data_IF_733063253408
#
_entry.id   IF_733063253408
#
_cell.length_a   1.000
_cell.length_b   1.000
_cell.length_c   1.000
_cell.angle_alpha   90.00
_cell.angle_beta   90.00
_cell.angle_gamma   90.00
#
_symmetry.space_group_name_H-M   'P 1'
#
loop_
_entity.id
_entity.type
_entity.pdbx_description
1 polymer ?
#
# COMPACT_ATOMS: atom_id res chain seq x y z
N UNK A 1 18.39 -67.67 44.25
CA UNK A 1 19.40 -66.67 43.57
C UNK A 1 18.57 -66.21 42.43
N UNK A 2 18.44 -64.13 42.70
CA UNK A 2 17.83 -63.44 42.12
C UNK A 2 18.38 -63.40 40.85
N UNK A 3 17.82 -63.43 39.84
CA UNK A 3 18.68 -62.36 38.16
C UNK A 3 17.42 -61.06 37.90
N UNK A 4 17.94 -59.95 38.57
CA UNK A 4 17.08 -58.55 38.37
C UNK A 4 17.49 -58.43 36.91
N UNK A 5 16.28 -58.66 35.80
CA UNK A 5 16.40 -57.66 34.28
C UNK A 5 15.88 -56.22 34.82
N UNK A 6 16.72 -55.78 34.51
CA UNK A 6 16.36 -53.80 34.48
C UNK A 6 16.23 -53.97 33.30
N UNK A 7 14.87 -53.08 32.91
CA UNK A 7 14.86 -52.40 31.58
C UNK A 7 15.40 -51.23 31.55
N UNK A 8 16.34 -50.35 30.89
CA UNK A 8 17.07 -49.30 30.66
C UNK A 8 15.78 -48.62 30.05
N UNK A 9 15.55 -47.74 30.88
CA UNK A 9 14.40 -46.74 30.73
C UNK A 9 15.28 -45.39 30.25
N UNK A 10 15.39 -45.11 28.43
CA UNK A 10 15.62 -43.80 27.85
C UNK A 10 14.63 -42.66 28.41
N UNK A 11 14.92 -41.70 29.32
CA UNK A 11 13.94 -40.70 29.54
C UNK A 11 14.61 -39.62 28.42
N UNK A 12 14.30 -39.91 27.25
CA UNK A 12 13.88 -38.80 26.48
C UNK A 12 13.41 -37.49 27.42
N UNK A 13 14.08 -36.26 27.85
CA UNK A 13 13.95 -34.93 27.79
C UNK A 13 13.28 -34.48 26.77
N UNK A 14 12.26 -34.34 26.41
CA UNK A 14 11.61 -33.25 25.50
C UNK A 14 11.68 -31.54 26.08
N UNK A 15 12.62 -30.73 25.98
CA UNK A 15 12.65 -29.90 26.32
C UNK A 15 11.35 -29.23 25.32
N UNK A 16 10.09 -29.03 26.00
CA UNK A 16 9.38 -28.07 25.67
C UNK A 16 9.69 -27.08 25.24
N UNK A 17 10.17 -26.67 24.05
CA UNK A 17 10.17 -25.16 23.37
C UNK A 17 8.46 -24.99 23.30
N UNK A 18 8.31 -24.37 24.18
CA UNK A 18 6.71 -23.61 24.38
C UNK A 18 7.16 -22.19 23.87
N UNK A 19 6.93 -22.70 21.96
CA UNK A 19 6.56 -21.73 21.37
C UNK A 19 5.59 -21.03 21.94
N UNK A 20 6.37 -19.64 22.50
CA UNK A 20 4.74 -19.01 22.53
C UNK A 20 4.16 -18.12 21.60
N UNK A 21 3.19 -18.78 21.20
CA UNK A 21 2.16 -18.25 20.64
C UNK A 21 1.67 -16.85 21.11
N UNK A 22 2.32 -15.94 20.91
CA UNK A 22 1.68 -14.82 21.19
C UNK A 22 0.84 -14.44 20.13
N UNK A 23 -0.30 -15.37 20.53
CA UNK A 23 -1.44 -14.53 19.87
C UNK A 23 -1.78 -13.42 19.51
N UNK A 24 -1.69 -12.67 18.22
CA UNK A 24 -1.51 -11.58 17.91
C UNK A 24 -2.74 -10.92 17.69
N UNK A 25 -2.98 -10.16 18.75
CA UNK A 25 -4.47 -9.55 18.98
C UNK A 25 -4.67 -8.27 17.81
N UNK A 26 -5.79 -8.87 17.05
CA UNK A 26 -5.94 -8.11 15.98
C UNK A 26 -6.59 -6.70 16.94
N UNK A 27 -5.92 -5.74 16.57
CA UNK A 27 -6.72 -4.14 16.35
C UNK A 27 -8.44 -3.89 16.31
N UNK A 28 -8.69 -3.66 17.46
CA UNK A 28 -10.53 -3.36 17.29
C UNK A 28 -10.79 -2.42 17.55
N UNK A 29 -11.08 -1.32 17.14
CA UNK A 29 -11.72 -0.45 16.81
C UNK A 29 -12.99 -0.03 17.34
N UNK A 30 -13.18 0.72 17.82
CA UNK A 30 -15.17 0.59 19.03
C UNK A 30 -15.24 2.95 18.96
N UNK A 31 -16.11 3.27 17.89
CA UNK A 31 -16.28 4.36 17.97
C UNK A 31 -16.80 5.20 18.76
N UNK A 32 -17.41 4.23 19.72
CA UNK A 32 -18.60 4.27 20.78
C UNK A 32 -17.81 5.05 21.61
N UNK A 33 -15.97 4.46 22.12
CA UNK A 33 -15.57 5.16 23.24
C UNK A 33 -14.84 5.98 22.82
N UNK A 34 -14.44 6.80 21.63
CA UNK A 34 -13.97 8.15 21.52
C UNK A 34 -15.20 9.31 22.00
N UNK A 35 -14.39 10.55 23.00
CA UNK A 35 -15.05 11.46 23.00
C UNK A 35 -16.09 12.18 22.51
N UNK A 36 -15.89 11.99 21.08
CA UNK A 36 -16.65 12.52 19.80
C UNK A 36 -16.65 10.83 18.92
N UNK A 37 -18.03 10.10 19.18
CA UNK A 37 -18.53 9.31 18.73
C UNK A 37 -18.57 9.41 17.38
N UNK A 38 -17.89 8.77 16.20
CA UNK A 38 -18.11 8.63 14.75
C UNK A 38 -19.75 8.20 14.08
N UNK A 39 -20.38 9.09 13.35
CA UNK A 39 -21.77 8.29 13.20
C UNK A 39 -21.18 7.06 12.40
N UNK A 40 -20.39 7.51 11.51
CA UNK A 40 -20.08 6.40 10.25
C UNK A 40 -19.28 5.40 10.61
N UNK A 41 -18.71 5.18 11.92
CA UNK A 41 -17.91 4.26 12.48
C UNK A 41 -16.12 4.10 11.89
N UNK A 42 -16.09 5.26 11.34
CA UNK A 42 -14.83 5.40 10.88
C UNK A 42 -13.47 5.85 11.63
N UNK A 43 -12.54 5.57 11.08
CA UNK A 43 -10.98 6.15 12.13
C UNK A 43 -10.38 6.75 11.92
N UNK A 44 -9.71 7.70 12.54
CA UNK A 44 -8.07 8.71 12.56
C UNK A 44 -7.22 7.87 12.17
N UNK A 45 -6.81 7.71 11.14
CA UNK A 45 -5.64 6.98 11.16
C UNK A 45 -4.47 7.60 10.38
N UNK A 46 -3.27 7.92 11.45
CA UNK A 46 -2.15 8.84 10.59
C UNK A 46 -1.04 7.90 9.98
N UNK A 47 -0.73 8.37 8.85
CA UNK A 47 0.88 8.22 8.53
C UNK A 47 1.49 9.29 8.43
N UNK A 48 2.39 9.29 10.02
CA UNK A 48 3.43 10.44 9.91
C UNK A 48 2.40 11.35 10.50
N UNK A 49 2.50 12.76 9.71
CA UNK A 49 1.43 14.23 9.97
C UNK A 49 0.06 13.81 9.14
N UNK A 50 0.69 13.06 8.04
CA UNK A 50 -0.88 12.93 7.57
C UNK A 50 -2.63 12.38 8.17
N UNK A 51 -3.53 12.90 8.74
CA UNK A 51 -4.58 11.78 9.20
C UNK A 51 -5.53 11.48 8.23
N UNK A 52 -5.65 10.18 7.93
CA UNK A 52 -6.94 9.73 7.16
C UNK A 52 -7.93 9.75 8.21
N UNK A 53 -9.13 10.03 7.44
CA UNK A 53 -10.83 9.06 8.24
C UNK A 53 -11.05 8.27 7.27
N UNK A 54 -10.92 7.06 8.07
CA UNK A 54 -11.29 6.26 7.02
C UNK A 54 -11.84 4.40 7.63
N UNK A 55 -12.38 4.06 6.85
CA UNK A 55 -13.09 2.34 7.60
C UNK A 55 -12.02 1.49 8.46
N UNK A 56 -11.74 1.05 9.36
CA UNK A 56 -10.72 0.58 9.45
C UNK A 56 -11.26 -1.57 8.71
N UNK A 57 -11.89 -2.10 8.72
CA UNK A 57 -12.29 -3.14 8.17
C UNK A 57 -11.85 -2.83 6.76
N UNK A 58 -11.60 -1.81 5.91
CA UNK A 58 -10.58 -2.03 5.30
C UNK A 58 -9.39 -2.06 5.06
N UNK A 59 -9.00 -2.67 6.25
CA UNK A 59 -7.33 -2.11 5.79
C UNK A 59 -7.00 -3.83 6.67
N UNK A 60 -6.11 -4.32 6.43
CA UNK A 60 -4.91 -5.03 6.92
C UNK A 60 -3.90 -4.27 7.85
N UNK A 61 -4.35 -4.18 8.81
CA UNK A 61 -3.76 -3.92 10.38
C UNK A 61 -2.88 -5.10 10.91
N UNK A 62 -1.58 -4.84 10.40
CA UNK A 62 -0.58 -6.07 10.73
C UNK A 62 -0.11 -5.71 11.91
N UNK A 63 0.87 -4.74 12.37
CA UNK A 63 1.30 -4.28 14.05
C UNK A 63 1.36 -2.44 13.97
N UNK A 64 1.88 -2.30 14.79
CA UNK A 64 2.36 -1.27 15.43
C UNK A 64 3.44 -0.53 14.52
N UNK A 65 3.88 0.92 14.80
CA UNK A 65 4.61 1.51 13.52
C UNK A 65 5.88 1.10 13.48
N UNK A 66 6.99 0.57 12.75
CA UNK A 66 8.15 0.31 13.22
C UNK A 66 8.94 1.50 12.83
N UNK A 67 9.03 2.26 13.54
CA UNK A 67 9.89 3.54 13.24
C UNK A 67 11.52 2.97 13.16
N UNK A 68 12.22 3.96 12.35
CA UNK A 68 13.42 3.84 11.62
C UNK A 68 14.13 4.93 12.95
N UNK A 69 15.60 4.37 13.34
CA UNK A 69 16.15 4.93 13.96
C UNK A 69 16.24 6.41 14.17
N UNK A 70 15.89 7.13 15.06
CA UNK A 70 15.66 8.71 15.02
C UNK A 70 14.23 9.35 14.65
N UNK A 71 13.85 8.49 13.84
CA UNK A 71 12.66 9.07 13.86
C UNK A 71 11.45 9.03 14.72
N UNK A 72 10.46 9.93 15.01
CA UNK A 72 9.50 10.24 16.09
C UNK A 72 7.75 10.39 15.08
N UNK A 73 7.41 9.70 15.70
CA UNK A 73 6.24 9.98 15.30
C UNK A 73 5.82 11.48 15.89
N UNK A 74 4.68 12.04 15.19
CA UNK A 74 4.12 13.77 16.23
C UNK A 74 2.92 13.21 17.08
N UNK A 75 2.68 13.89 18.63
CA UNK A 75 2.31 13.37 19.36
C UNK A 75 0.62 14.18 19.52
N UNK A 76 -0.14 13.11 19.61
CA UNK A 76 -1.61 13.28 19.31
C UNK A 76 -1.94 14.21 20.16
N UNK A 77 -3.01 15.15 19.66
CA UNK A 77 -3.79 16.22 20.60
C UNK A 77 -4.12 16.05 22.02
N UNK A 78 -4.85 14.23 21.97
CA UNK A 78 -5.14 13.77 23.20
C UNK A 78 -5.07 12.50 23.47
N UNK A 79 -3.65 11.87 23.65
CA UNK A 79 -3.48 10.76 24.16
C UNK A 79 -4.19 9.95 24.97
N UNK A 80 -5.11 10.33 25.79
CA UNK A 80 -5.84 9.39 26.94
C UNK A 80 -7.29 9.00 26.08
N UNK A 81 -7.58 9.80 24.56
CA UNK A 81 -8.69 8.79 24.03
C UNK A 81 -8.14 7.33 23.37
N UNK A 82 -9.18 6.86 23.37
CA UNK A 82 -8.38 5.35 22.82
C UNK A 82 -8.41 5.68 21.22
N UNK A 83 -6.92 4.38 20.72
CA UNK A 83 -6.03 4.78 19.31
C UNK A 83 -7.40 4.49 18.32
N UNK A 84 -7.23 5.74 17.71
CA UNK A 84 -8.03 5.73 16.70
C UNK A 84 -9.12 6.29 16.61
N UNK A 85 -9.74 7.06 17.66
CA UNK A 85 -10.05 8.60 17.43
C UNK A 85 -9.89 9.85 17.61
N UNK A 86 -10.23 10.74 17.27
CA UNK A 86 -9.60 12.23 17.00
C UNK A 86 -8.70 12.72 17.47
N UNK A 87 -8.73 12.64 18.76
CA UNK A 87 -7.49 13.02 19.92
C UNK A 87 -6.02 11.85 19.73
N UNK A 88 -6.75 10.86 19.76
CA UNK A 88 -5.33 9.61 19.34
C UNK A 88 -5.60 8.73 18.22
N UNK A 89 -4.99 9.84 17.02
CA UNK A 89 -5.23 8.52 15.82
C UNK A 89 -4.69 7.36 15.78
N UNK A 90 -4.83 6.37 15.10
CA UNK A 90 -4.19 5.10 14.85
C UNK A 90 -2.69 5.50 14.20
N UNK A 91 -1.79 5.41 14.56
CA UNK A 91 -0.29 5.74 14.10
C UNK A 91 0.14 4.33 13.41
N UNK A 92 0.36 4.99 12.12
CA UNK A 92 0.95 3.40 11.16
C UNK A 92 1.96 3.88 10.19
N UNK A 93 2.64 2.89 10.00
CA UNK A 93 3.86 3.12 8.14
C UNK A 93 3.13 2.62 7.16
N UNK A 94 2.17 1.88 6.95
CA UNK A 94 1.54 1.29 5.91
C UNK A 94 -0.03 0.68 6.43
N UNK A 95 -0.62 1.56 5.18
CA UNK A 95 -1.82 0.86 5.36
C UNK A 95 -2.27 -0.12 3.96
N UNK A 96 -2.32 -0.86 4.37
CA UNK A 96 -2.19 -2.09 3.28
C UNK A 96 -3.69 -2.31 3.50
N UNK A 97 -4.84 -2.21 2.09
CA UNK A 97 -5.70 -1.93 1.97
C UNK A 97 -5.99 -3.80 1.44
N UNK A 98 -7.20 -4.26 2.34
CA UNK A 98 -7.44 -6.01 2.06
C UNK A 98 -7.86 -5.97 0.25
N UNK A 99 -7.99 -6.89 -0.08
CA UNK A 99 -7.99 -7.60 -1.55
C UNK A 99 -10.21 -7.56 -1.48
N UNK A 100 -10.55 -7.54 -0.57
CA UNK A 100 -12.05 -7.54 -0.48
C UNK A 100 -12.41 -6.43 -0.57
N UNK A 101 -11.51 -5.41 -0.85
CA UNK A 101 -12.15 -3.92 -0.46
C UNK A 101 -12.97 -3.83 -1.45
N UNK A 102 -14.31 -4.18 -1.14
CA UNK A 102 -15.63 -3.99 -2.21
C UNK A 102 -16.04 -2.15 -1.83
N UNK A 103 -15.53 -1.58 -0.63
CA UNK A 103 -15.74 -0.60 0.48
C UNK A 103 -15.21 1.13 -0.67
N UNK A 104 -15.84 1.28 -1.33
CA UNK A 104 -16.12 2.78 -0.99
C UNK A 104 -15.62 3.81 -0.43
N UNK A 105 -14.18 3.69 -0.75
CA UNK A 105 -13.81 5.13 -0.92
C UNK A 105 -14.37 6.10 -1.96
N UNK A 106 -15.63 6.72 -0.90
CA UNK A 106 -16.43 7.17 -1.78
C UNK A 106 -17.98 6.08 -2.37
N UNK A 107 -19.05 6.23 -2.19
CA UNK A 107 -20.32 5.60 -2.94
C UNK A 107 -20.61 6.12 -4.15
N UNK A 108 -19.66 5.79 -4.78
CA UNK A 108 -20.39 6.38 -6.41
C UNK A 108 -20.75 4.82 -7.34
N UNK A 109 -22.14 5.19 -7.81
CA UNK A 109 -22.58 4.24 -8.48
C UNK A 109 -21.94 4.17 -9.77
N UNK A 110 -21.36 4.54 -10.19
CA UNK A 110 -20.19 4.74 -11.56
C UNK A 110 -19.41 3.82 -12.04
N UNK A 111 -18.23 3.14 -10.95
CA UNK A 111 -17.68 2.14 -10.76
C UNK A 111 -17.88 0.88 -10.50
N UNK A 112 -16.94 -0.06 -11.74
CA UNK A 112 -17.17 -1.34 -11.51
C UNK A 112 -17.51 -1.87 -9.60
N UNK A 113 -18.30 -3.03 -9.66
CA UNK A 113 -18.87 -3.39 -8.37
C UNK A 113 -17.76 -3.84 -7.68
N UNK A 114 -16.55 -4.44 -8.16
CA UNK A 114 -15.19 -4.42 -7.69
C UNK A 114 -14.32 -4.17 -7.98
N UNK A 115 -13.08 -3.58 -7.17
CA UNK A 115 -11.57 -2.61 -7.11
C UNK A 115 -10.87 -3.58 -8.12
N UNK A 116 -11.03 -2.84 -9.34
CA UNK A 116 -9.27 -4.09 -10.38
C UNK A 116 -8.33 -4.09 -9.60
N UNK A 117 -7.87 -3.66 -8.14
CA UNK A 117 -6.67 -3.38 -7.89
C UNK A 117 -5.91 -4.99 -6.83
N UNK A 118 -5.39 -5.63 -7.40
CA UNK A 118 -5.18 -6.95 -6.16
C UNK A 118 -3.68 -6.43 -5.13
N UNK A 119 -3.37 -5.42 -5.21
CA UNK A 119 -3.12 -4.45 -4.17
C UNK A 119 -3.18 -3.16 -3.89
N UNK A 120 -3.49 -2.09 -2.92
CA UNK A 120 -3.04 -0.76 -2.70
C UNK A 120 -2.53 -0.96 -1.24
N UNK A 121 -1.67 0.52 -1.03
CA UNK A 121 -1.22 0.77 -0.42
C UNK A 121 -0.51 1.76 0.03
N UNK A 122 -0.91 2.59 1.19
CA UNK A 122 -0.39 3.89 1.15
C UNK A 122 1.01 3.78 2.25
N UNK A 123 2.08 4.33 2.18
CA UNK A 123 3.15 4.59 3.30
C UNK A 123 3.95 5.28 3.41
N UNK A 124 3.73 5.58 4.83
CA UNK A 124 4.45 6.83 5.49
C UNK A 124 6.32 6.86 4.51
N UNK A 125 6.25 8.38 4.48
CA UNK A 125 7.75 8.87 3.67
C UNK A 125 7.98 10.28 4.68
N UNK A 126 9.26 10.55 4.42
CA UNK A 126 10.11 11.74 4.55
C UNK A 126 9.63 12.56 3.78
N UNK A 127 9.72 14.12 3.63
CA UNK A 127 9.43 14.89 2.58
C UNK A 127 10.33 14.97 1.57
N UNK A 128 11.63 14.60 1.87
CA UNK A 128 12.54 14.39 1.06
C UNK A 128 12.97 12.62 0.17
N UNK A 129 11.51 11.78 0.87
CA UNK A 129 12.21 10.51 0.33
C UNK A 129 10.34 10.55 -0.73
N UNK A 130 10.72 10.02 -1.73
CA UNK A 130 9.63 9.64 -3.01
C UNK A 130 9.34 8.43 -3.22
N UNK A 131 9.69 7.08 -2.24
CA UNK A 131 9.49 6.10 -2.68
C UNK A 131 9.87 5.22 -3.83
N UNK A 132 8.81 4.78 -4.53
CA UNK A 132 9.32 4.29 -5.84
C UNK A 132 9.35 4.76 -7.14
N UNK A 133 10.17 5.46 -7.22
CA UNK A 133 10.64 6.44 -8.88
C UNK A 133 10.28 5.61 -10.06
N UNK A 134 9.18 5.39 -10.65
CA UNK A 134 8.66 3.98 -11.50
C UNK A 134 9.85 4.98 -12.77
N UNK A 135 9.32 6.51 -12.98
CA UNK A 135 9.87 7.43 -14.03
C UNK A 135 10.89 7.18 -14.12
N UNK A 136 11.95 6.97 -13.41
CA UNK A 136 13.66 6.74 -13.20
C UNK A 136 14.09 5.86 -13.57
N UNK A 137 12.81 4.88 -13.44
CA UNK A 137 13.23 3.43 -13.62
C UNK A 137 12.63 2.78 -15.18
N UNK A 138 11.57 4.11 -15.86
CA UNK A 138 11.08 4.15 -17.64
C UNK A 138 12.40 4.33 -17.93
N UNK A 139 13.18 5.79 -17.59
CA UNK A 139 14.18 5.94 -18.29
C UNK A 139 15.43 5.38 -18.63
N UNK A 140 15.81 4.87 -17.66
CA UNK A 140 17.17 3.49 -17.87
C UNK A 140 16.58 2.43 -18.54
N UNK A 141 14.99 2.25 -18.63
CA UNK A 141 14.48 1.31 -19.31
C UNK A 141 14.76 1.35 -20.48
N UNK A 142 14.57 2.81 -21.49
CA UNK A 142 14.50 3.06 -22.69
C UNK A 142 15.80 3.42 -23.05
N UNK A 143 17.35 3.47 -22.00
CA UNK A 143 18.40 3.56 -22.44
C UNK A 143 18.64 2.45 -23.39
N UNK A 144 18.23 1.38 -23.15
CA UNK A 144 18.61 -0.10 -23.54
C UNK A 144 17.67 -0.27 -24.43
N UNK A 145 16.47 -0.10 -24.71
CA UNK A 145 15.29 -0.65 -25.41
C UNK A 145 14.88 0.99 -26.35
N UNK A 146 14.03 0.34 -27.17
CA UNK A 146 13.44 1.29 -28.36
C UNK A 146 12.47 1.49 -27.83
N UNK A 147 12.66 2.87 -28.49
CA UNK A 147 11.05 3.90 -27.10
C UNK A 147 9.80 3.50 -28.34
N UNK A 148 9.13 3.28 -27.91
CA UNK A 148 7.81 3.35 -29.04
C UNK A 148 6.70 4.07 -28.65
N UNK A 149 6.51 5.18 -28.92
CA UNK A 149 5.05 6.31 -29.42
C UNK A 149 3.96 6.04 -29.53
N UNK A 150 2.66 6.15 -29.47
CA UNK A 150 1.60 5.82 -30.02
C UNK A 150 1.12 4.51 -30.46
N UNK A 151 1.64 3.70 -29.13
CA UNK A 151 1.15 1.88 -29.13
C UNK A 151 -0.08 2.40 -28.69
N UNK A 152 -0.23 3.48 -27.12
CA UNK A 152 -1.64 3.83 -26.36
C UNK A 152 -1.43 5.34 -26.38
N UNK A 153 -2.85 6.10 -26.65
CA UNK A 153 -2.72 7.45 -26.33
C UNK A 153 -1.89 7.86 -25.24
N UNK A 154 -1.56 8.83 -25.71
CA UNK A 154 -0.08 10.21 -24.34
C UNK A 154 0.57 9.07 -23.67
N UNK A 155 1.23 7.86 -24.41
CA UNK A 155 2.18 6.91 -23.68
C UNK A 155 3.48 6.77 -24.05
N UNK A 156 4.43 6.51 -23.84
CA UNK A 156 5.73 6.34 -24.32
C UNK A 156 6.05 5.20 -23.80
N UNK A 157 6.69 3.84 -24.37
CA UNK A 157 6.76 2.69 -23.48
C UNK A 157 7.93 2.29 -24.47
N UNK A 158 9.06 1.75 -23.46
CA UNK A 158 9.59 0.99 -23.50
C UNK A 158 9.72 -0.24 -23.01
N UNK A 159 9.14 -1.69 -23.94
CA UNK A 159 9.00 -2.99 -23.98
C UNK A 159 9.67 -4.13 -23.59
N UNK A 160 9.26 -5.27 -23.23
CA UNK A 160 10.69 -6.29 -22.79
C UNK A 160 10.80 -6.95 -24.48
N UNK A 161 11.83 -7.44 -24.95
CA UNK A 161 11.75 -8.43 -25.88
C UNK A 161 11.17 -9.44 -25.61
N UNK A 162 10.31 -9.74 -26.47
CA UNK A 162 9.41 -11.34 -26.57
C UNK A 162 10.32 -12.58 -27.00
N UNK A 163 10.39 -13.47 -26.09
CA UNK A 163 11.55 -14.54 -25.86
C UNK A 163 10.72 -15.62 -26.73
N UNK A 164 10.94 -15.53 -27.57
CA UNK A 164 10.19 -16.95 -28.98
C UNK A 164 10.23 -18.60 -28.23
N UNK A 165 11.09 -18.32 -27.39
CA UNK A 165 11.41 -19.91 -26.85
C UNK A 165 10.22 -20.11 -25.74
N UNK A 166 9.62 -18.94 -24.73
CA UNK A 166 9.20 -19.24 -23.91
C UNK A 166 7.65 -18.21 -24.02
N UNK A 167 6.53 -18.36 -25.21
CA UNK A 167 6.27 -17.57 -25.58
C UNK A 167 4.77 -17.87 -24.72
N UNK A 168 4.54 -18.78 -23.75
CA UNK A 168 3.96 -18.69 -22.79
C UNK A 168 4.06 -17.69 -21.70
N UNK A 169 5.06 -17.10 -21.34
CA UNK A 169 5.38 -16.21 -19.90
C UNK A 169 6.10 -15.01 -20.48
N UNK A 170 5.76 -14.90 -21.75
CA UNK A 170 7.18 -13.49 -22.06
C UNK A 170 6.25 -12.93 -23.51
N UNK A 171 5.19 -13.58 -23.92
CA UNK A 171 4.39 -13.22 -25.45
C UNK A 171 3.17 -12.31 -24.58
N UNK A 172 3.28 -11.02 -23.74
CA UNK A 172 2.44 -9.94 -23.38
C UNK A 172 3.02 -8.91 -23.87
N UNK A 173 1.87 -8.47 -24.37
CA UNK A 173 2.31 -6.74 -25.36
C UNK A 173 2.36 -5.66 -24.41
N UNK A 174 1.70 -5.46 -22.86
CA UNK A 174 1.79 -5.10 -21.92
C UNK A 174 3.16 -4.84 -21.02
N UNK A 175 4.26 -5.74 -21.28
CA UNK A 175 5.38 -5.85 -20.26
C UNK A 175 6.44 -4.99 -20.62
N UNK A 176 6.46 -4.26 -19.89
CA UNK A 176 7.76 -3.31 -20.04
C UNK A 176 7.32 -2.19 -18.87
N UNK A 177 8.25 -0.69 -19.51
CA UNK A 177 7.83 0.26 -18.86
C UNK A 177 7.16 1.58 -19.79
N UNK A 178 6.06 1.98 -19.50
CA UNK A 178 4.86 3.28 -19.82
C UNK A 178 5.02 4.56 -19.04
N UNK A 179 5.01 5.74 -19.74
CA UNK A 179 5.39 6.33 -19.19
C UNK A 179 3.87 7.49 -19.87
N UNK A 180 3.29 7.98 -19.06
CA UNK A 180 2.23 9.20 -19.16
C UNK A 180 2.81 10.30 -19.97
N UNK A 181 1.99 11.12 -21.09
CA UNK A 181 2.52 12.48 -21.04
C UNK A 181 2.15 12.88 -20.09
N UNK A 182 3.37 14.22 -19.99
CA UNK A 182 3.09 14.96 -18.29
C UNK A 182 2.36 15.95 -18.74
N UNK A 183 1.91 16.43 -20.04
CA UNK A 183 0.93 17.40 -20.24
C UNK A 183 -0.38 17.12 -20.52
N UNK A 184 -0.70 15.55 -20.50
CA UNK A 184 -1.85 14.94 -20.06
C UNK A 184 -2.50 14.88 -18.97
N UNK A 185 -1.12 14.25 -18.04
CA UNK A 185 -1.72 13.94 -16.82
C UNK A 185 0.02 13.84 -15.95
N UNK A 186 -0.03 14.23 -15.05
CA UNK A 186 1.19 14.44 -13.84
C UNK A 186 0.17 13.95 -12.28
N UNK A 187 1.25 13.53 -11.79
CA UNK A 187 1.65 12.78 -10.72
C UNK A 187 1.17 13.92 -9.30
N UNK A 188 0.98 14.01 -8.35
CA UNK A 188 1.67 15.31 -7.29
C UNK A 188 2.45 15.65 -7.71
N UNK A 189 2.90 16.76 -7.22
CA UNK A 189 4.03 17.48 -7.40
C UNK A 189 4.74 17.43 -8.33
N UNK A 190 4.50 17.47 -9.65
CA UNK A 190 4.55 17.89 -11.07
C UNK A 190 5.45 16.29 -11.25
N UNK A 191 5.52 15.09 -10.76
CA UNK A 191 5.79 14.11 -10.95
C UNK A 191 5.60 13.32 -12.40
N UNK A 192 6.78 12.93 -12.80
CA UNK A 192 6.35 11.97 -14.07
C UNK A 192 5.51 10.63 -13.41
N UNK A 193 4.03 10.30 -14.31
CA UNK A 193 3.49 9.08 -13.82
C UNK A 193 3.78 8.13 -14.58
N UNK A 194 4.69 6.90 -13.72
CA UNK A 194 5.06 5.36 -15.11
C UNK A 194 4.83 4.79 -14.37
N UNK A 195 4.14 3.80 -15.43
CA UNK A 195 3.57 2.14 -14.69
C UNK A 195 4.45 1.22 -15.54
N UNK A 196 4.93 0.50 -14.44
CA UNK A 196 5.99 -0.16 -14.70
C UNK A 196 5.32 -2.06 -14.36
N UNK A 197 4.59 -2.99 -15.37
CA UNK A 197 4.23 -3.83 -16.03
C UNK A 197 5.52 -4.95 -16.28
N UNK A 198 5.16 -6.32 -15.39
CA UNK A 198 6.24 -7.50 -15.28
C UNK A 198 5.60 -8.71 -16.07
N UNK A 199 6.17 -9.50 -16.26
CA UNK A 199 5.47 -10.97 -16.49
C UNK A 199 5.44 -11.53 -15.26
N UNK A 200 3.98 -11.89 -14.80
CA UNK A 200 3.30 -12.58 -13.91
C UNK A 200 3.60 -13.91 -13.32
N UNK A 201 3.75 -14.55 -12.36
CA UNK A 201 3.88 -16.08 -12.21
C UNK A 201 3.06 -16.75 -13.02
N UNK A 202 1.72 -16.52 -12.62
CA UNK A 202 0.53 -16.68 -12.93
C UNK A 202 0.15 -16.92 -14.26
N UNK A 203 1.13 -16.36 -15.11
CA UNK A 203 0.71 -15.97 -16.24
C UNK A 203 -0.10 -14.32 -16.88
N UNK A 204 0.05 -13.93 -17.77
CA UNK A 204 -0.31 -12.35 -17.81
C UNK A 204 0.82 -11.30 -17.32
N UNK A 205 0.76 -10.46 -17.45
CA UNK A 205 1.24 -8.99 -16.83
C UNK A 205 0.63 -8.88 -15.59
N UNK A 206 1.61 -8.30 -14.55
CA UNK A 206 1.30 -7.68 -13.43
C UNK A 206 2.00 -6.37 -13.79
N UNK A 207 1.13 -5.03 -13.37
CA UNK A 207 1.35 -3.70 -13.18
C UNK A 207 1.34 -3.23 -12.01
N UNK A 208 1.98 -1.87 -11.62
CA UNK A 208 2.14 -1.27 -10.72
C UNK A 208 2.44 0.32 -10.82
N UNK A 209 2.26 0.82 -10.48
CA UNK A 209 2.03 2.37 -10.33
C UNK A 209 2.42 2.86 -8.45
N UNK A 210 3.70 3.86 -8.91
CA UNK A 210 3.59 4.53 -7.48
C UNK A 210 4.40 5.34 -7.75
N UNK A 211 3.69 6.70 -6.46
CA UNK A 211 4.48 8.20 -6.52
C UNK A 211 4.63 8.25 -5.09
N UNK A 212 4.45 10.10 -4.74
CA UNK A 212 4.45 10.37 -3.73
C UNK A 212 2.85 11.24 -3.70
N UNK A 213 2.18 10.97 -2.93
CA UNK A 213 0.45 11.36 -2.76
C UNK A 213 0.28 13.13 -1.91
N UNK A 214 1.43 12.68 -0.82
CA UNK A 214 0.95 13.79 0.09
C UNK A 214 2.56 13.43 0.85
N UNK A 215 3.29 15.46 1.09
CA UNK A 215 4.29 15.40 1.34
C UNK A 215 4.78 14.25 2.26
N UNK A 216 4.29 13.71 3.02
CA UNK A 216 4.48 12.44 4.12
C UNK A 216 4.09 11.30 3.28
N UNK A 217 3.50 11.14 2.57
CA UNK A 217 2.60 9.81 1.87
C UNK A 217 3.24 9.47 0.64
N UNK A 218 3.90 8.15 0.33
CA UNK A 218 3.49 7.71 -0.78
C UNK A 218 2.49 6.82 -1.25
N UNK A 219 1.82 6.76 -2.08
CA UNK A 219 1.18 5.49 -2.71
C UNK A 219 1.47 4.58 -3.59
N UNK A 220 1.13 3.27 -3.57
CA UNK A 220 1.62 2.18 -4.37
C UNK A 220 0.49 1.71 -4.60
N UNK A 221 0.00 0.79 -5.89
CA UNK A 221 -0.66 0.00 -6.39
C UNK A 221 -0.68 -1.15 -7.42
N UNK A 222 -0.84 -1.62 -7.49
CA UNK A 222 -0.92 -2.87 -8.48
C UNK A 222 -2.07 -3.43 -9.22
N UNK A 223 -2.25 -4.27 -10.11
CA UNK A 223 -3.25 -4.17 -11.11
C UNK A 223 -2.52 -4.85 -12.08
N UNK A 224 -3.84 -5.87 -12.96
CA UNK A 224 -3.84 -6.75 -14.02
C UNK A 224 -4.29 -6.35 -15.02
N UNK A 225 -3.35 -5.76 -16.38
CA UNK A 225 -3.98 -5.15 -17.60
C UNK A 225 -5.44 -5.78 -18.15
N UNK A 226 -5.72 -6.76 -17.83
CA UNK A 226 -7.20 -8.04 -18.24
C UNK A 226 -8.28 -7.37 -17.07
N UNK A 227 -8.05 -6.76 -15.77
CA UNK A 227 -8.78 -5.77 -14.76
C UNK A 227 -8.69 -4.60 -15.04
N UNK A 228 -7.44 -3.59 -15.38
CA UNK A 228 -7.76 -2.20 -15.44
C UNK A 228 -6.75 -1.70 -16.65
N UNK A 229 -7.58 -2.03 -17.60
CA UNK A 229 -6.44 -1.85 -19.08
C UNK A 229 -5.75 -0.56 -18.85
N UNK A 230 -4.61 -0.65 -19.54
CA UNK A 230 -3.53 0.67 -19.49
C UNK A 230 -3.97 2.01 -19.90
N UNK A 231 -4.99 2.15 -20.54
CA UNK A 231 -5.99 3.27 -21.26
C UNK A 231 -6.53 3.44 -20.13
N UNK A 232 -7.18 3.20 -19.00
CA UNK A 232 -7.69 3.41 -18.17
C UNK A 232 -6.98 4.11 -16.89
N UNK A 233 -5.87 3.82 -16.87
CA UNK A 233 -4.97 4.19 -15.51
C UNK A 233 -5.55 5.31 -15.00
N UNK A 234 -5.26 6.62 -16.05
CA UNK A 234 -4.67 7.61 -15.35
C UNK A 234 -6.70 8.21 -14.99
N UNK A 235 -7.78 7.42 -15.27
CA UNK A 235 -8.88 7.75 -15.14
C UNK A 235 -8.93 7.20 -13.82
N UNK A 236 -8.62 6.50 -13.60
CA UNK A 236 -8.45 5.26 -12.23
C UNK A 236 -7.88 6.20 -11.22
N UNK A 237 -6.32 6.58 -11.96
CA UNK A 237 -5.46 7.51 -10.30
C UNK A 237 -6.09 8.51 -10.51
N UNK A 238 -6.88 9.46 -11.13
CA UNK A 238 -8.02 10.94 -10.99
C UNK A 238 -8.72 10.41 -9.95
N UNK A 239 -9.69 9.11 -10.00
CA UNK A 239 -10.29 9.20 -9.07
C UNK A 239 -9.65 8.57 -8.10
N UNK A 240 -9.13 7.50 -7.43
CA UNK A 240 -8.36 7.65 -6.48
C UNK A 240 -7.39 8.31 -5.45
N UNK A 241 -7.08 9.34 -6.20
CA UNK A 241 -6.71 10.54 -5.76
C UNK A 241 -7.80 11.49 -5.42
N UNK A 242 -8.72 11.24 -5.92
CA UNK A 242 -10.05 12.46 -5.02
C UNK A 242 -10.51 12.03 -4.30
N UNK A 243 -10.45 10.37 -3.75
CA UNK A 243 -11.22 10.20 -2.57
C UNK A 243 -10.10 9.77 -1.62
N UNK A 244 -9.00 9.66 -1.45
CA UNK A 244 -8.01 9.65 -0.56
C UNK A 244 -7.79 11.17 0.00
N UNK A 245 -8.15 12.63 -1.37
CA UNK A 245 -7.82 13.71 -0.75
C UNK A 245 -9.47 14.16 0.35
N UNK A 246 -10.34 13.34 -0.52
CA UNK A 246 -11.44 13.33 0.98
C UNK A 246 -11.46 13.07 2.28
N UNK A 247 -10.82 11.61 2.06
CA UNK A 247 -10.54 10.83 3.31
C UNK A 247 -9.47 11.76 4.28
N UNK A 248 -8.89 12.99 4.03
CA UNK A 248 -8.11 13.63 4.62
C UNK A 248 -8.33 14.64 6.03
N UNK A 249 -8.11 14.22 6.74
CA UNK A 249 -8.49 15.38 7.74
C UNK A 249 -7.58 16.51 7.51
N UNK A 250 -8.39 17.79 6.82
CA UNK A 250 -7.31 18.79 6.87
C UNK A 250 -7.41 19.46 8.23
N UNK A 251 -6.14 20.22 8.27
CA UNK A 251 -5.76 21.15 9.85
C UNK A 251 -5.24 20.22 10.94
N UNK A 252 -5.21 18.92 10.74
CA UNK A 252 -5.02 18.18 11.77
C UNK A 252 -4.22 18.74 13.44
N UNK A 253 -4.58 18.97 14.10
CA UNK A 253 -4.42 19.69 15.53
C UNK A 253 -2.84 19.01 16.23
N UNK A 254 -1.59 18.89 15.62
CA UNK A 254 -1.12 17.61 15.92
C UNK A 254 -0.37 18.64 17.53
N UNK A 255 -0.05 17.70 18.10
CA UNK A 255 0.92 18.63 19.35
C UNK A 255 2.16 18.94 18.53
N UNK A 256 2.77 19.93 18.76
CA UNK A 256 4.40 20.03 18.69
C UNK A 256 4.94 19.21 19.46
N UNK A 257 5.88 18.24 18.76
CA UNK A 257 7.06 17.76 19.45
C UNK A 257 8.39 18.56 20.07
N UNK A 258 8.23 18.79 21.43
CA UNK A 258 9.25 19.68 21.34
C UNK A 258 10.72 18.91 21.04
N UNK A 259 11.20 20.09 20.28
CA UNK A 259 12.80 19.67 19.95
C UNK A 259 13.71 19.19 21.31
N UNK A 260 13.98 17.75 21.24
CA UNK A 260 15.31 17.56 22.65
C UNK A 260 16.46 18.14 21.55
#
# INVERSE_FOLDING_TARGET
MRILLLPLQITILFSGLAFSQSSEASFTFDPQKCHVPDPEGKAYVALRDTVFHISIDQLSILHAPVLRDGETLPLPPDPSEPLGCKGNPLSQQSLLFSRNFNGKLGDRPDWPKAWPLHKFQLFSSTPDHWGVQLDNRHDKMCETRPKQTGLLPHMTACLYEKNPARPDRYDVEEAGSWLIDPEVYSAPFNQRLAIFCMFAISGGTDCKVGYKIFPTVNLRYEFKPKELPLTEVINFDKHLRTELEQSVVKNYPWKKSVPN
#
